data_IF_723380319004
#
_entry.id   IF_723380319004
#
_cell.length_a   1.000
_cell.length_b   1.000
_cell.length_c   1.000
_cell.angle_alpha   90.00
_cell.angle_beta   90.00
_cell.angle_gamma   90.00
#
_symmetry.space_group_name_H-M   'P 1'
#
loop_
_entity.id
_entity.type
_entity.pdbx_description
1 polymer ?
#
# COMPACT_ATOMS: atom_id res chain seq x y z
N UNK A 1 6.04 12.28 -11.01
CA UNK A 1 5.73 12.03 -12.51
C UNK A 1 7.47 12.02 -13.47
N UNK A 2 8.45 12.78 -13.04
CA UNK A 2 9.88 12.92 -13.19
C UNK A 2 10.70 11.11 -13.34
N UNK A 3 10.33 10.91 -11.82
CA UNK A 3 10.73 8.81 -11.97
C UNK A 3 10.09 8.36 -12.74
N UNK A 4 8.85 8.02 -12.73
CA UNK A 4 8.01 7.31 -13.74
C UNK A 4 8.56 7.54 -15.28
N UNK A 5 8.87 8.56 -15.62
CA UNK A 5 9.26 9.52 -17.15
C UNK A 5 10.57 8.57 -17.50
N UNK A 6 11.80 8.62 -16.23
CA UNK A 6 12.55 8.33 -16.18
C UNK A 6 12.71 6.37 -16.60
N UNK A 7 12.03 5.53 -15.68
CA UNK A 7 11.41 4.38 -15.60
C UNK A 7 11.01 3.76 -17.06
N UNK A 8 10.05 4.55 -17.68
CA UNK A 8 9.76 4.65 -19.06
C UNK A 8 10.73 4.60 -20.01
N UNK A 9 11.58 5.38 -19.87
CA UNK A 9 12.63 6.02 -21.07
C UNK A 9 13.91 4.69 -20.66
N UNK A 10 14.21 3.87 -19.72
CA UNK A 10 15.33 3.33 -19.34
C UNK A 10 14.59 1.82 -20.18
N UNK A 11 13.14 1.63 -19.96
CA UNK A 11 12.44 0.45 -20.24
C UNK A 11 13.18 -0.25 -19.07
N UNK A 12 12.97 0.14 -17.78
CA UNK A 12 12.58 -0.24 -15.98
C UNK A 12 11.23 -0.32 -15.88
N UNK A 13 10.18 -0.01 -16.81
CA UNK A 13 8.80 0.23 -16.37
C UNK A 13 8.06 -0.87 -16.95
N UNK A 14 7.65 -2.30 -15.76
CA UNK A 14 6.87 -2.96 -16.36
C UNK A 14 5.59 -2.51 -16.42
N UNK A 15 5.00 -3.16 -16.91
CA UNK A 15 2.90 -3.15 -17.27
C UNK A 15 2.30 -4.35 -17.46
N UNK A 16 1.27 -4.41 -16.25
CA UNK A 16 0.75 -4.98 -15.87
C UNK A 16 -0.93 -5.62 -15.66
N UNK A 17 -1.71 -6.63 -16.47
CA UNK A 17 -2.94 -6.60 -16.52
C UNK A 17 -3.43 -5.22 -17.47
N UNK A 18 -4.29 -4.65 -16.96
CA UNK A 18 -4.68 -3.34 -17.63
C UNK A 18 -4.16 -2.31 -17.98
N UNK A 19 -2.66 -2.15 -17.29
CA UNK A 19 -1.39 -1.21 -17.53
C UNK A 19 -0.75 -1.65 -19.44
N UNK A 20 -1.23 -2.91 -19.65
CA UNK A 20 -0.80 -3.24 -20.73
C UNK A 20 -0.46 -1.92 -21.88
N UNK A 21 -1.81 -1.50 -22.23
CA UNK A 21 -1.52 0.03 -23.43
C UNK A 21 -0.80 0.88 -23.09
N UNK A 22 0.06 1.39 -22.02
CA UNK A 22 0.79 2.26 -21.86
C UNK A 22 2.18 1.97 -22.03
N UNK A 23 2.52 0.62 -22.46
CA UNK A 23 3.93 0.31 -23.36
C UNK A 23 4.06 0.55 -24.36
N UNK A 24 2.91 1.30 -25.10
CA UNK A 24 2.47 1.78 -26.39
C UNK A 24 3.32 4.11 -26.06
N UNK A 25 4.22 4.42 -26.73
CA UNK A 25 4.60 5.65 -26.26
C UNK A 25 3.50 6.53 -26.40
N UNK A 26 2.68 6.49 -27.34
CA UNK A 26 1.78 8.01 -27.79
C UNK A 26 0.39 7.79 -26.41
N UNK A 27 0.16 6.35 -26.37
CA UNK A 27 -0.87 6.43 -24.77
C UNK A 27 0.02 6.37 -23.14
N UNK A 28 0.88 6.12 -23.18
CA UNK A 28 2.21 6.66 -22.46
C UNK A 28 2.07 8.03 -22.02
N UNK A 29 2.37 8.92 -23.35
CA UNK A 29 2.32 10.27 -23.63
C UNK A 29 0.93 10.91 -22.97
N UNK A 30 0.20 10.27 -23.41
CA UNK A 30 -1.31 11.22 -23.01
C UNK A 30 -1.70 10.90 -21.44
N UNK A 31 -1.72 9.58 -21.18
CA UNK A 31 -1.37 9.38 -19.48
C UNK A 31 -0.69 10.47 -18.60
N UNK A 32 0.86 11.03 -18.86
CA UNK A 32 1.37 11.54 -18.25
C UNK A 32 0.77 13.26 -18.83
N UNK A 33 0.20 13.90 -19.61
CA UNK A 33 -0.15 15.00 -20.21
C UNK A 33 -1.74 14.92 -19.38
N UNK A 34 -2.52 14.17 -19.36
CA UNK A 34 -3.43 14.44 -18.48
C UNK A 34 -3.21 14.29 -16.82
N UNK A 35 -1.95 13.40 -16.44
CA UNK A 35 -1.57 13.94 -15.19
C UNK A 35 -1.55 15.42 -15.10
N UNK A 36 -0.33 15.83 -15.88
CA UNK A 36 0.44 17.20 -15.40
C UNK A 36 -0.50 18.34 -15.82
N UNK A 37 -1.79 18.35 -16.42
CA UNK A 37 -3.08 18.51 -16.77
C UNK A 37 -4.16 19.31 -15.26
N UNK A 38 -3.70 18.00 -14.56
CA UNK A 38 -4.77 18.01 -13.38
C UNK A 38 -4.06 18.97 -12.64
N UNK A 39 -5.16 19.65 -11.61
CA UNK A 39 -4.46 20.60 -10.51
C UNK A 39 -4.81 19.21 -9.68
N UNK A 40 -3.50 18.83 -9.11
CA UNK A 40 -3.14 18.08 -7.91
C UNK A 40 -3.36 19.17 -6.84
N UNK A 41 -3.97 18.85 -6.22
CA UNK A 41 -3.90 19.74 -4.78
C UNK A 41 -3.44 18.62 -3.35
N UNK A 42 -2.37 19.08 -3.29
CA UNK A 42 -1.50 18.33 -2.63
C UNK A 42 -2.09 18.51 -1.12
N UNK A 43 -2.20 17.49 -0.41
CA UNK A 43 -3.02 17.53 0.82
C UNK A 43 -1.72 17.00 1.88
N UNK A 44 -1.01 18.58 2.00
CA UNK A 44 0.08 18.42 2.98
C UNK A 44 -0.69 18.97 4.27
N UNK A 45 -0.76 17.68 5.14
CA UNK A 45 -1.06 17.74 6.62
C UNK A 45 0.31 17.72 7.03
N UNK A 46 0.67 19.02 8.17
CA UNK A 46 1.33 19.08 8.81
C UNK A 46 2.30 16.88 9.43
N UNK A 47 3.43 17.05 8.92
CA UNK A 47 3.88 15.51 9.36
C UNK A 47 3.55 15.48 11.46
N UNK A 48 2.78 15.31 11.21
CA UNK A 48 2.44 14.95 12.90
C UNK A 48 2.98 16.32 13.89
N UNK A 49 1.90 16.41 14.94
CA UNK A 49 1.91 17.58 15.58
C UNK A 49 3.43 17.61 16.81
N UNK A 50 4.41 17.48 15.89
CA UNK A 50 6.27 17.12 16.78
C UNK A 50 6.05 15.79 16.95
N UNK A 51 7.41 16.12 17.86
CA UNK A 51 7.49 14.26 18.31
C UNK A 51 7.06 13.69 19.25
N UNK A 52 6.56 14.49 20.07
CA UNK A 52 5.66 13.79 21.04
C UNK A 52 4.67 13.34 20.16
N UNK A 53 3.85 13.45 19.46
CA UNK A 53 2.80 13.00 19.08
C UNK A 53 3.37 11.59 18.25
N UNK A 54 4.26 11.42 17.84
CA UNK A 54 4.82 10.18 17.26
C UNK A 54 5.15 9.60 18.34
N UNK A 55 5.78 9.98 19.33
CA UNK A 55 5.98 9.10 20.78
C UNK A 55 4.49 8.86 21.20
N UNK A 56 4.15 9.38 21.79
CA UNK A 56 2.95 8.87 21.71
C UNK A 56 1.66 8.35 21.03
N UNK A 57 1.89 8.12 20.02
CA UNK A 57 1.11 7.07 18.68
C UNK A 57 2.26 5.84 19.09
N UNK A 58 3.23 5.41 19.19
CA UNK A 58 3.93 4.67 18.91
C UNK A 58 3.80 4.25 20.73
N UNK A 59 3.69 4.46 21.50
CA UNK A 59 3.45 4.60 22.92
C UNK A 59 2.01 3.90 23.37
N UNK A 60 0.73 4.35 22.30
CA UNK A 60 -0.63 3.58 22.20
C UNK A 60 -0.06 2.19 21.70
N UNK A 61 0.79 1.99 20.93
CA UNK A 61 1.34 0.26 19.98
C UNK A 61 2.23 -0.39 20.85
N UNK A 62 2.68 0.17 21.93
CA UNK A 62 3.49 -1.14 22.77
C UNK A 62 3.22 -2.45 22.93
N UNK A 63 1.98 -2.14 23.36
CA UNK A 63 0.91 -3.42 23.73
C UNK A 63 -0.24 -3.83 22.37
N UNK A 64 -0.08 -3.30 21.53
CA UNK A 64 -0.79 -3.28 20.28
C UNK A 64 0.78 -3.91 18.97
N UNK A 65 -0.03 -6.04 19.71
CA UNK A 65 1.26 -6.42 18.81
C UNK A 65 0.40 -6.61 17.36
N UNK A 66 1.32 -6.83 15.44
CA UNK A 66 0.55 -6.81 14.90
C UNK A 66 -0.63 -8.09 14.52
N UNK A 67 -0.43 -8.91 15.02
CA UNK A 67 -1.40 -10.05 15.61
C UNK A 67 -1.83 -9.90 17.13
N UNK A 68 -2.70 -9.91 17.80
CA UNK A 68 -2.95 -10.30 18.54
C UNK A 68 -3.61 -11.98 19.18
N UNK A 69 -3.18 -12.47 20.60
CA UNK A 69 -2.63 -13.87 20.64
C UNK A 69 -4.18 -14.89 20.12
N UNK A 70 -5.37 -14.32 20.79
CA UNK A 70 -6.71 -14.40 20.47
C UNK A 70 -6.80 -14.77 18.90
N UNK A 71 -6.53 -14.07 17.90
CA UNK A 71 -6.75 -14.68 16.49
C UNK A 71 -6.09 -15.81 16.27
N UNK A 72 -4.67 -16.12 16.89
CA UNK A 72 -4.40 -17.84 16.66
C UNK A 72 -5.23 -18.54 17.15
N UNK A 73 -5.50 -19.48 16.03
CA UNK A 73 -6.27 -20.40 16.09
C UNK A 73 -5.55 -21.94 16.36
N UNK A 74 -4.76 -21.66 15.86
CA UNK A 74 -3.34 -23.50 15.83
C UNK A 74 -2.56 -23.17 15.52
N UNK A 75 -1.81 -23.96 15.70
CA UNK A 75 -0.04 -23.79 15.59
C UNK A 75 0.71 -24.99 15.74
N UNK A 76 1.38 -25.59 14.42
CA UNK A 76 1.99 -26.77 14.17
C UNK A 76 3.46 -26.62 14.22
N UNK A 77 4.42 -27.24 14.27
CA UNK A 77 6.00 -26.94 14.00
C UNK A 77 6.24 -26.06 12.86
N UNK A 78 5.47 -26.41 11.43
CA UNK A 78 5.69 -25.73 9.92
C UNK A 78 4.33 -24.64 9.66
N UNK A 79 3.10 -24.68 10.48
CA UNK A 79 2.34 -23.42 10.14
C UNK A 79 1.81 -22.98 11.50
N UNK A 80 1.02 -22.05 10.99
CA UNK A 80 0.17 -20.95 12.12
C UNK A 80 -1.47 -20.66 11.31
N UNK A 81 -2.18 -21.01 12.25
CA UNK A 81 -3.71 -20.53 11.57
C UNK A 81 -3.86 -19.41 12.72
N UNK A 82 -4.25 -18.23 11.92
CA UNK A 82 -4.92 -17.10 12.68
C UNK A 82 -5.74 -16.35 11.64
N UNK A 83 -6.92 -15.57 12.69
CA UNK A 83 -8.22 -14.96 11.75
C UNK A 83 -8.07 -13.84 11.46
N UNK A 84 -8.03 -13.28 10.37
CA UNK A 84 -7.45 -11.81 9.94
C UNK A 84 -8.84 -11.21 9.31
N UNK A 85 -8.92 -10.01 9.25
CA UNK A 85 -10.01 -9.35 8.45
C UNK A 85 -10.07 -9.24 7.65
N UNK A 86 -10.40 -9.41 6.42
CA UNK A 86 -10.45 -9.15 4.87
C UNK A 86 -10.76 -8.31 4.49
N UNK A 87 -9.68 -7.08 4.56
CA UNK A 87 -10.11 -5.17 3.83
C UNK A 87 -10.64 -5.83 2.47
N UNK A 88 -10.32 -6.93 2.09
CA UNK A 88 -10.68 -6.61 0.08
C UNK A 88 -11.84 -7.03 0.08
N UNK A 89 -12.29 -7.97 0.88
CA UNK A 89 -13.80 -8.31 1.00
C UNK A 89 -14.84 -8.01 2.30
N UNK A 90 -15.00 -6.56 2.02
CA UNK A 90 -16.04 -5.81 3.48
C UNK A 90 -15.56 -6.23 4.09
N UNK A 91 -14.69 -6.50 5.25
CA UNK A 91 -14.02 -6.55 5.92
C UNK A 91 -14.30 -8.13 6.59
N UNK A 92 -15.19 -8.96 6.00
CA UNK A 92 -15.40 -9.87 6.50
C UNK A 92 -14.28 -10.47 7.55
N UNK A 93 -14.34 -11.87 8.40
CA UNK A 93 -12.85 -12.44 9.34
C UNK A 93 -12.99 -14.07 8.28
N UNK A 94 -11.64 -14.01 8.21
CA UNK A 94 -11.08 -15.38 7.29
C UNK A 94 -10.18 -16.11 8.28
N UNK A 95 -9.89 -17.54 7.93
CA UNK A 95 -8.84 -17.77 8.50
C UNK A 95 -7.76 -18.38 7.69
N UNK A 96 -6.55 -18.08 7.78
CA UNK A 96 -5.47 -17.82 7.26
C UNK A 96 -4.25 -18.40 7.94
N UNK A 97 -3.46 -19.48 7.02
CA UNK A 97 -2.56 -20.62 7.59
C UNK A 97 -1.22 -19.78 7.02
N UNK A 98 -0.02 -19.95 7.48
CA UNK A 98 0.74 -19.61 6.66
C UNK A 98 1.99 -20.56 7.36
#
# INVERSE_FOLDING_TARGET
MAELKQLWENDRLEFHGSAAPYKNYYTFKELLNTCYAKEWIPYCKKPFDGAESVIRYLGKYTHRIAISNYRIKDMTESTVTFSAKDYKNQGHWKEITI
#
